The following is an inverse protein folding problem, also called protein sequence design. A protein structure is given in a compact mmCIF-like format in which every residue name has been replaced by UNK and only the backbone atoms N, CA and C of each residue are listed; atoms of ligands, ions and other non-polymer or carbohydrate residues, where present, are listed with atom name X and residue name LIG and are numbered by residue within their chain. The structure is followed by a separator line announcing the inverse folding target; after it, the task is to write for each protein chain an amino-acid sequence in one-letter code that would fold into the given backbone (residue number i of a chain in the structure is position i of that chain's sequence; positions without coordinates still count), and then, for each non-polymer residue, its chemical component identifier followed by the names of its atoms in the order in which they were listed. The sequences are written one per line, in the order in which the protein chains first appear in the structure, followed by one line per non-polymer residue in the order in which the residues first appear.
data_IF_974061360259
#
_entry.id   IF_974061360259
#
_cell.length_a   1.000
_cell.length_b   1.000
_cell.length_c   1.000
_cell.angle_alpha   90.00
_cell.angle_beta   90.00
_cell.angle_gamma   90.00
#
_symmetry.space_group_name_H-M   'P 1'
#
loop_
_entity.id
_entity.type
_entity.pdbx_description
1 polymer ?
#
# COMPACT_ATOMS: atom_id res chain seq x y z
N UNK A 1 11.15 7.47 15.34
CA UNK A 1 11.20 6.89 14.38
C UNK A 1 10.93 7.70 13.28
N UNK A 2 12.05 7.85 12.55
CA UNK A 2 12.65 9.01 11.23
C UNK A 2 11.58 8.25 9.66
N UNK A 3 11.04 9.32 9.31
CA UNK A 3 10.57 8.43 7.88
C UNK A 3 11.41 9.71 7.15
N UNK A 4 11.49 9.39 5.49
CA UNK A 4 12.91 9.54 4.75
C UNK A 4 11.77 9.45 3.50
N UNK A 5 12.78 10.61 2.80
CA UNK A 5 11.91 10.60 1.11
C UNK A 5 13.49 10.07 0.40
N UNK A 6 13.46 9.17 -0.90
CA UNK A 6 14.62 8.81 -1.88
C UNK A 6 14.59 9.95 -3.02
N UNK A 7 15.14 8.80 -3.55
CA UNK A 7 15.43 10.48 -4.85
C UNK A 7 14.14 10.71 -5.82
N UNK A 8 13.58 10.01 -5.92
CA UNK A 8 11.86 10.11 -6.63
C UNK A 8 11.14 10.61 -5.57
N UNK A 9 11.01 11.38 -4.40
CA UNK A 9 10.06 11.85 -3.52
C UNK A 9 9.06 10.59 -2.62
N UNK A 10 9.55 9.36 -3.34
CA UNK A 10 8.56 8.28 -2.35
C UNK A 10 9.36 8.02 -1.00
N UNK A 11 8.03 8.64 0.23
CA UNK A 11 8.11 8.49 1.45
C UNK A 11 8.18 6.79 1.75
N UNK A 12 8.64 7.01 2.89
CA UNK A 12 9.15 5.64 3.26
C UNK A 12 9.82 5.72 5.10
N UNK A 13 9.62 4.55 5.63
CA UNK A 13 10.30 4.29 6.89
C UNK A 13 11.19 2.94 6.77
N UNK A 14 12.94 3.13 7.52
CA UNK A 14 13.48 1.79 7.25
C UNK A 14 13.69 1.81 8.55
N UNK A 15 13.44 0.73 9.51
CA UNK A 15 14.05 -0.12 10.74
C UNK A 15 14.85 -0.68 10.47
N UNK A 16 16.10 -0.40 9.93
CA UNK A 16 17.48 -0.88 9.84
C UNK A 16 18.08 -2.05 11.25
N UNK A 17 18.09 -3.48 10.91
CA UNK A 17 18.30 -3.93 12.72
C UNK A 17 19.72 -5.28 12.35
N UNK A 18 20.27 -4.54 11.17
CA UNK A 18 21.19 -5.70 10.42
C UNK A 18 20.69 -7.26 10.21
N UNK A 19 19.30 -7.67 9.95
CA UNK A 19 18.51 -8.84 9.89
C UNK A 19 17.68 -8.64 8.18
N UNK A 20 17.02 -9.79 7.86
CA UNK A 20 16.73 -9.67 6.37
C UNK A 20 15.31 -9.08 6.47
N UNK A 21 15.25 -7.70 5.88
CA UNK A 21 14.14 -6.73 6.05
C UNK A 21 12.74 -7.47 5.64
N UNK A 22 11.51 -7.21 6.29
CA UNK A 22 10.39 -7.06 5.62
C UNK A 22 9.47 -6.11 4.80
N UNK A 23 9.68 -5.75 3.95
CA UNK A 23 8.55 -4.68 3.06
C UNK A 23 7.12 -5.03 3.06
N UNK A 24 6.76 -4.05 3.87
CA UNK A 24 5.07 -3.84 3.70
C UNK A 24 4.24 -3.03 2.67
N UNK A 25 3.73 -3.30 2.38
CA UNK A 25 2.71 -2.56 0.75
C UNK A 25 1.62 -2.42 1.16
N UNK A 26 1.02 -1.43 1.51
CA UNK A 26 -0.56 -0.80 1.89
C UNK A 26 -1.64 -1.01 0.59
N UNK A 27 -2.71 -0.80 1.29
CA UNK A 27 -3.93 -1.16 -0.08
C UNK A 27 -4.26 0.09 -0.57
N UNK A 28 -4.92 0.32 -1.18
CA UNK A 28 -5.67 1.92 -2.05
C UNK A 28 -6.83 2.51 -1.12
N UNK A 29 -6.23 4.12 -1.17
CA UNK A 29 -6.83 4.85 0.11
C UNK A 29 -6.30 4.45 1.25
N UNK A 30 -5.55 3.87 1.55
CA UNK A 30 -4.54 4.21 2.84
C UNK A 30 -3.03 4.66 2.54
N UNK A 31 -1.99 4.36 3.70
CA UNK A 31 -0.63 4.84 3.97
C UNK A 31 -0.38 3.97 4.38
N UNK A 32 1.49 4.12 4.83
CA UNK A 32 1.81 3.04 5.65
C UNK A 32 1.83 3.03 7.14
N UNK A 33 0.48 4.36 7.25
CA UNK A 33 0.61 4.33 8.94
C UNK A 33 -0.38 2.40 9.15
N UNK A 34 -1.03 2.40 8.27
CA UNK A 34 -1.82 0.98 8.67
C UNK A 34 -1.21 0.11 9.37
N UNK A 35 0.15 -0.16 9.22
CA UNK A 35 1.34 -0.91 9.22
C UNK A 35 1.63 -0.77 10.76
N UNK A 36 1.11 0.23 11.87
CA UNK A 36 1.36 0.57 12.65
C UNK A 36 1.35 -0.93 13.60
N UNK A 37 0.49 -1.55 13.83
CA UNK A 37 0.77 -2.56 14.27
C UNK A 37 1.30 -3.94 14.67
N UNK A 38 1.77 -4.02 13.33
CA UNK A 38 2.49 -4.95 12.78
C UNK A 38 4.12 -3.98 12.76
N UNK A 39 4.32 -3.68 13.06
CA UNK A 39 5.54 -2.71 12.73
C UNK A 39 5.72 -2.47 14.13
N UNK A 40 4.98 -2.36 15.18
CA UNK A 40 5.34 -2.38 17.14
C UNK A 40 5.52 -3.90 17.06
N UNK A 41 5.25 -4.72 16.74
CA UNK A 41 5.75 -6.08 16.60
C UNK A 41 6.70 -6.76 15.96
N UNK A 42 7.45 -6.13 15.07
CA UNK A 42 8.67 -6.15 13.98
C UNK A 42 9.49 -5.48 14.49
N UNK A 43 9.39 -4.69 15.23
CA UNK A 43 10.15 -3.30 15.75
C UNK A 43 11.95 -3.80 16.36
N UNK A 44 12.00 -5.35 16.44
CA UNK A 44 13.16 -5.91 16.70
C UNK A 44 13.80 -6.28 15.64
N UNK A 45 13.05 -6.14 14.02
CA UNK A 45 13.22 -6.54 12.81
C UNK A 45 13.75 -5.59 11.71
N UNK A 46 14.53 -5.87 11.24
CA UNK A 46 14.67 -4.96 9.60
C UNK A 46 13.27 -5.02 9.09
N UNK A 47 12.89 -3.85 9.04
CA UNK A 47 11.46 -3.89 8.35
C UNK A 47 11.66 -2.21 7.28
N UNK A 48 10.84 -2.46 6.23
CA UNK A 48 10.17 -1.12 5.40
C UNK A 48 8.95 -0.95 5.03
N UNK A 49 8.12 0.13 5.50
CA UNK A 49 6.76 0.49 5.16
C UNK A 49 7.35 1.70 4.00
N UNK A 50 6.60 2.13 3.23
CA UNK A 50 5.80 2.78 2.04
C UNK A 50 4.57 3.80 1.75
N UNK A 51 4.20 5.18 0.92
CA UNK A 51 3.49 5.21 0.50
C UNK A 51 3.39 5.01 -0.49
N UNK A 52 2.48 4.22 -1.40
CA UNK A 52 2.33 4.07 -2.50
C UNK A 52 1.95 5.76 -3.81
N UNK A 53 2.48 5.58 -4.75
CA UNK A 53 2.14 7.00 -5.56
C UNK A 53 1.21 7.06 -5.42
N UNK A 54 0.76 9.01 -5.47
CA UNK A 54 -0.73 9.65 -4.81
C UNK A 54 -0.85 9.05 -3.72
N UNK A 55 -0.53 8.32 -2.83
CA UNK A 55 -0.73 8.08 -1.54
C UNK A 55 -0.10 8.62 -0.32
N UNK A 56 -0.45 9.29 0.80
CA UNK A 56 0.26 9.51 2.09
C UNK A 56 0.94 10.91 1.13
N UNK A 57 2.38 10.56 1.91
CA UNK A 57 3.09 12.08 1.49
C UNK A 57 3.69 11.44 0.22
N UNK A 58 3.90 10.20 -0.43
CA UNK A 58 4.43 10.30 -1.87
C UNK A 58 3.51 10.88 -3.00
N UNK A 59 4.27 11.92 -3.95
CA UNK A 59 3.19 12.81 -4.89
C UNK A 59 2.71 11.75 -5.78
N UNK A 60 1.95 12.20 -6.52
CA UNK A 60 1.28 11.59 -7.35
C UNK A 60 2.02 12.65 -8.94
N UNK A 61 2.71 12.28 -9.74
CA UNK A 61 3.48 12.67 -10.61
C UNK A 61 3.41 12.68 -12.46
N UNK A 62 2.64 11.41 -12.29
CA UNK A 62 1.70 11.25 -13.62
C UNK A 62 -0.05 10.83 -13.89
N UNK A 63 -0.83 11.74 -14.83
CA UNK A 63 -1.50 11.48 -15.43
C UNK A 63 -2.70 10.10 -15.08
N UNK A 64 -1.93 9.33 -15.41
CA UNK A 64 -2.26 7.72 -15.62
C UNK A 64 -1.40 6.72 -15.15
N UNK A 65 -1.35 6.16 -13.79
CA UNK A 65 -0.67 5.11 -13.09
C UNK A 65 -1.16 3.64 -13.40
N UNK A 66 -0.27 2.94 -14.05
CA UNK A 66 -0.58 1.93 -14.15
C UNK A 66 0.50 0.70 -12.87
N UNK A 67 0.40 -0.66 -13.22
CA UNK A 67 0.56 -1.39 -12.10
C UNK A 67 2.21 -1.56 -12.13
N UNK A 68 2.56 -1.54 -13.62
CA UNK A 68 4.28 -1.38 -13.67
C UNK A 68 4.67 -0.03 -12.72
N UNK A 69 4.19 1.04 -12.57
CA UNK A 69 4.57 2.11 -12.43
C UNK A 69 4.53 2.27 -10.58
N UNK A 70 3.55 1.10 -10.00
CA UNK A 70 4.07 0.74 -8.54
C UNK A 70 5.08 0.05 -8.48
N UNK A 71 5.34 -1.26 -9.35
CA UNK A 71 6.16 -2.09 -9.33
C UNK A 71 7.85 -1.40 -9.00
N UNK A 72 7.80 -0.50 -10.58
CA UNK A 72 8.81 0.34 -10.58
C UNK A 72 9.71 1.18 -9.16
N UNK A 73 8.60 1.99 -8.73
CA UNK A 73 8.59 2.52 -7.02
C UNK A 73 9.14 1.65 -5.87
N UNK A 74 8.30 0.06 -5.71
CA UNK A 74 9.02 -0.63 -5.03
C UNK A 74 10.68 -1.00 -5.23
N UNK A 75 10.94 -1.00 -6.71
CA UNK A 75 12.04 -1.64 -6.96
C UNK A 75 13.23 -0.32 -6.82
N UNK A 76 13.12 0.97 -7.24
CA UNK A 76 13.64 2.57 -6.96
C UNK A 76 13.84 2.19 -5.59
N UNK A 77 12.67 2.28 -4.71
CA UNK A 77 13.31 2.14 -3.24
C UNK A 77 14.26 0.87 -2.49
N UNK A 78 14.42 -0.44 -3.31
CA UNK A 78 14.81 -1.23 -2.83
C UNK A 78 16.64 -1.09 -3.51
N UNK A 79 16.66 -0.86 -4.96
CA UNK A 79 17.92 -0.23 -4.99
C UNK A 79 18.60 0.67 -4.34
N UNK A 80 17.58 1.42 -4.17
CA UNK A 80 18.31 3.09 -3.51
C UNK A 80 18.57 2.94 -2.09
N UNK A 81 17.70 1.18 -1.02
CA UNK A 81 18.22 1.10 0.09
C UNK A 81 19.08 -0.08 -0.35
N UNK A 82 20.07 0.09 -0.83
CA UNK A 82 20.72 -1.36 -1.40
C UNK A 82 20.29 -2.87 -1.03
N UNK A 83 18.71 -3.06 -1.04
CA UNK A 83 18.46 -4.02 -0.13
C UNK A 83 19.04 -5.41 -1.54
N UNK A 84 19.23 -6.16 -0.95
CA UNK A 84 19.15 -7.30 -2.35
C UNK A 84 18.48 -8.71 -1.49
N UNK A 85 17.94 -8.91 -0.98
CA UNK A 85 16.72 -9.41 -0.21
C UNK A 85 16.30 -9.33 0.52
N UNK A 86 14.96 -9.93 0.59
CA UNK A 86 14.20 -9.98 1.22
C UNK A 86 12.43 -10.42 1.59
N UNK A 87 11.67 -10.25 2.33
CA UNK A 87 10.32 -10.81 2.79
C UNK A 87 9.52 -9.42 2.12
N UNK A 88 8.46 -10.14 1.31
CA UNK A 88 7.73 -9.31 0.86
C UNK A 88 6.17 -9.21 1.27
N UNK A 89 5.38 -8.36 1.74
CA UNK A 89 4.08 -8.36 2.16
C UNK A 89 3.04 -7.63 1.49
N UNK A 90 2.25 -7.81 1.20
CA UNK A 90 1.19 -6.76 0.31
C UNK A 90 -0.05 -7.18 0.77
N UNK A 91 -1.15 -5.94 1.16
CA UNK A 91 -2.16 -5.94 0.67
C UNK A 91 -3.04 -5.37 0.46
N UNK A 92 -4.61 -6.36 -0.45
CA UNK A 92 -5.21 -5.82 -1.25
C UNK A 92 -4.57 -5.39 -2.62
N UNK A 93 -4.69 -4.14 -3.16
CA UNK A 93 -4.09 -3.36 -3.95
C UNK A 93 -2.26 -3.95 -3.93
N UNK A 94 -1.86 -3.52 -3.00
CA UNK A 94 -0.48 -4.37 -2.77
C UNK A 94 -0.16 -5.48 -2.39
N UNK A 95 -1.08 -6.63 -2.62
CA UNK A 95 -0.90 -7.90 -3.09
C UNK A 95 -0.76 -8.13 -4.56
N UNK A 96 -1.39 -7.29 -5.23
CA UNK A 96 -1.26 -7.40 -6.81
C UNK A 96 0.00 -6.50 -7.04
N UNK A 97 0.39 -5.75 -6.59
CA UNK A 97 1.68 -4.93 -7.08
C UNK A 97 3.12 -6.12 -6.31
N UNK A 98 2.77 -6.34 -5.18
CA UNK A 98 3.83 -7.65 -4.87
C UNK A 98 4.41 -9.23 -5.74
N UNK A 99 2.58 -9.21 -6.39
CA UNK A 99 2.65 -10.84 -7.49
C UNK A 99 3.50 -9.91 -8.80
N UNK A 100 2.88 -8.86 -8.95
CA UNK A 100 3.89 -8.35 -10.69
C UNK A 100 5.51 -8.21 -10.28
N UNK A 101 5.69 -7.66 -8.68
CA UNK A 101 7.19 -7.21 -8.59
C UNK A 101 7.89 -8.86 -8.12
N UNK A 102 7.29 -9.88 -7.94
CA UNK A 102 7.35 -11.54 -7.55
C UNK A 102 7.93 -11.93 -8.79
N UNK A 103 7.13 -11.86 -10.09
CA UNK A 103 6.73 -12.22 -11.60
C UNK A 103 8.15 -11.56 -12.38
N UNK A 104 8.51 -10.42 -11.51
CA UNK A 104 9.69 -9.69 -12.83
C UNK A 104 10.82 -10.03 -12.01
N UNK A 105 11.16 -9.91 -10.68
CA UNK A 105 12.16 -9.43 -9.76
C UNK A 105 12.49 -10.95 -8.47
N UNK A 106 11.53 -12.17 -8.95
CA UNK A 106 11.86 -13.12 -8.29
C UNK A 106 13.07 -13.62 -6.99
N UNK A 107 14.21 -13.20 -7.61
CA UNK A 107 15.63 -13.45 -6.92
C UNK A 107 15.54 -12.35 -5.76
N UNK A 108 15.03 -11.49 -5.64
CA UNK A 108 15.18 -10.83 -4.35
C UNK A 108 14.18 -11.02 -3.13
N UNK A 109 13.00 -11.81 -3.46
CA UNK A 109 12.53 -12.50 -3.15
C UNK A 109 12.78 -13.29 -2.12
N UNK A 110 12.88 -13.63 -0.50
CA UNK A 110 13.13 -14.82 0.52
C UNK A 110 11.56 -15.33 0.63
N UNK A 111 10.77 -14.32 0.85
CA UNK A 111 9.05 -14.86 0.58
C UNK A 111 8.02 -13.98 0.57
N UNK A 112 6.77 -14.38 -0.05
CA UNK A 112 6.13 -13.56 -0.45
C UNK A 112 4.83 -13.86 0.56
N UNK A 113 4.38 -12.96 0.83
CA UNK A 113 2.62 -13.14 1.61
C UNK A 113 1.52 -12.25 0.87
N UNK A 114 0.69 -12.73 0.59
CA UNK A 114 -0.45 -11.93 0.11
C UNK A 114 -2.40 -12.12 1.31
N UNK A 115 -2.23 -10.76 1.35
CA UNK A 115 -3.44 -10.39 2.03
C UNK A 115 -4.44 -9.48 2.01
N UNK A 116 -5.46 -10.18 1.73
CA UNK A 116 -6.74 -10.01 0.61
C UNK A 116 -6.52 -9.53 -0.29
N UNK A 117 -6.04 -10.76 -1.25
CA UNK A 117 -5.87 -10.55 -2.40
C UNK A 117 -7.14 -11.21 -3.41
N UNK A 118 -7.02 -10.62 -4.59
CA UNK A 118 -7.83 -11.35 -5.37
C UNK A 118 -7.41 -11.83 -6.62
N UNK A 119 -7.72 -13.62 -6.80
CA UNK A 119 -7.09 -14.64 -7.59
C UNK A 119 -7.91 -14.13 -9.03
N UNK A 120 -9.56 -14.43 -8.95
CA UNK A 120 -10.08 -14.38 -10.19
C UNK A 120 -11.32 -13.60 -9.76
N UNK A 121 -12.00 -12.05 -10.54
CA UNK A 121 -13.00 -11.92 -10.03
C UNK A 121 -14.46 -12.61 -11.13
N UNK A 122 -15.16 -12.67 -10.50
CA UNK A 122 -16.51 -12.60 -11.58
C UNK A 122 -16.74 -11.31 -12.53
N UNK A 123 -17.54 -11.59 -13.31
CA UNK A 123 -18.04 -10.52 -14.44
C UNK A 123 -18.82 -9.45 -13.20
N UNK A 124 -19.67 -9.98 -12.28
CA UNK A 124 -19.99 -8.81 -11.64
C UNK A 124 -19.34 -8.66 -10.70
N UNK A 125 -18.21 -8.92 -9.91
CA UNK A 125 -16.97 -8.54 -9.39
C UNK A 125 -16.59 -7.00 -10.11
N UNK A 126 -16.16 -7.47 -10.96
CA UNK A 126 -15.54 -6.59 -11.62
C UNK A 126 -16.19 -5.74 -12.30
N UNK A 127 -17.92 -5.34 -12.25
CA UNK A 127 -18.38 -4.44 -12.84
C UNK A 127 -18.59 -3.44 -11.64
N UNK A 128 -18.74 -4.52 -10.30
CA UNK A 128 -18.87 -3.59 -9.29
C UNK A 128 -17.51 -2.91 -8.90
N UNK A 129 -16.52 -2.91 -9.53
CA UNK A 129 -15.60 -2.39 -9.40
C UNK A 129 -15.23 -1.14 -9.93
N UNK A 130 -15.84 -1.37 -11.18
CA UNK A 130 -15.44 -0.38 -12.20
C UNK A 130 -16.64 0.79 -11.89
N UNK A 131 -18.03 0.47 -11.57
CA UNK A 131 -19.19 1.31 -10.93
C UNK A 131 -18.77 1.93 -9.43
N UNK A 132 -17.91 1.29 -8.84
CA UNK A 132 -16.64 2.29 -7.55
C UNK A 132 -16.14 3.59 -8.03
N UNK A 133 -15.19 2.59 -9.53
CA UNK A 133 -14.13 3.81 -10.16
C UNK A 133 -15.41 4.93 -10.75
N UNK A 134 -16.49 4.85 -11.07
CA UNK A 134 -16.83 5.77 -11.55
C UNK A 134 -17.96 6.86 -10.58
N UNK A 135 -18.36 6.60 -9.58
CA UNK A 135 -18.66 6.69 -8.68
C UNK A 135 -17.68 7.51 -7.73
N UNK A 136 -16.01 7.42 -7.93
CA UNK A 136 -15.06 8.01 -7.46
C UNK A 136 -14.87 9.55 -8.47
N UNK A 137 -14.83 9.27 -9.78
CA UNK A 137 -14.42 10.16 -10.56
C UNK A 137 -15.48 11.46 -10.29
N UNK A 138 -16.96 10.95 -9.86
CA UNK A 138 -18.30 11.46 -9.42
C UNK A 138 -17.92 13.09 -8.24
N UNK A 139 -17.03 12.86 -8.04
CA UNK A 139 -17.00 13.85 -6.18
C UNK A 139 -17.23 12.85 -5.08
N UNK A 140 -17.31 11.57 -4.74
CA UNK A 140 -17.99 10.60 -3.69
C UNK A 140 -16.91 10.44 -3.10
N UNK A 141 -16.74 10.56 -1.88
CA UNK A 141 -15.24 10.13 -1.15
C UNK A 141 -15.37 8.83 -1.20
N UNK A 142 -14.30 8.39 -1.78
CA UNK A 142 -14.01 6.70 -1.96
C UNK A 142 -13.85 6.12 -0.29
N UNK A 143 -13.37 7.52 0.27
CA UNK A 143 -12.97 6.63 1.87
C UNK A 143 -14.38 6.61 2.88
N UNK A 144 -15.21 7.49 2.54
CA UNK A 144 -16.90 7.04 3.49
C UNK A 144 -17.41 5.74 3.04
N UNK A 145 -17.36 5.57 1.15
CA UNK A 145 -17.81 4.11 1.44
C UNK A 145 -17.01 2.86 1.56
N UNK A 146 -15.56 2.81 1.79
CA UNK A 146 -14.79 2.16 2.09
C UNK A 146 -15.40 2.18 3.61
N UNK A 147 -15.04 3.24 4.68
CA UNK A 147 -15.47 3.06 6.02
C UNK A 147 -16.93 2.19 6.14
N UNK A 148 -18.03 2.59 5.64
CA UNK A 148 -19.32 1.78 5.67
C UNK A 148 -19.36 0.28 5.62
N UNK A 149 -18.05 0.18 4.56
CA UNK A 149 -17.67 -1.15 4.02
C UNK A 149 -16.92 -2.75 4.88
N UNK A 150 -15.90 -1.73 6.02
CA UNK A 150 -15.19 -2.31 6.44
C UNK A 150 -15.55 -2.64 8.28
N UNK A 151 -16.22 -1.23 8.59
CA UNK A 151 -16.48 -1.21 10.03
C UNK A 151 -18.73 -1.15 9.99
N UNK A 152 -18.94 -1.79 11.41
CA UNK A 152 -20.17 -2.12 11.86
C UNK A 152 -20.59 -0.40 12.20
N UNK A 153 -22.40 -0.18 11.63
CA UNK A 153 -22.52 1.43 11.86
C UNK A 153 -22.44 1.34 13.43
N UNK A 154 -22.42 0.52 14.50
CA UNK A 154 -21.59 0.55 15.98
C UNK A 154 -20.26 1.32 16.09
N UNK A 155 -19.29 0.46 15.70
CA UNK A 155 -17.99 1.17 15.39
C UNK A 155 -18.04 2.33 14.56
N UNK A 156 -18.73 2.77 13.62
CA UNK A 156 -18.45 4.08 12.93
C UNK A 156 -19.30 5.05 13.89
N UNK A 157 -20.34 4.96 14.57
CA UNK A 157 -21.02 5.89 15.16
C UNK A 157 -20.23 6.20 16.88
N UNK A 158 -19.44 5.28 17.19
CA UNK A 158 -17.90 5.43 18.19
C UNK A 158 -16.79 6.46 17.81
N UNK A 159 -16.62 6.07 16.39
CA UNK A 159 -14.96 6.25 16.16
C UNK A 159 -14.50 7.49 15.26
N UNK A 160 -16.15 7.73 15.03
CA UNK A 160 -16.33 9.09 13.51
C UNK A 160 -15.06 9.68 13.98
N UNK A 161 -15.15 10.37 14.53
CA UNK A 161 -14.13 11.38 15.38
C UNK A 161 -12.76 11.36 14.76
N UNK A 162 -12.55 10.24 14.95
CA UNK A 162 -10.81 9.78 15.19
C UNK A 162 -10.45 8.74 13.71
N UNK A 163 -11.35 8.60 13.09
CA UNK A 163 -11.10 7.80 11.36
C UNK A 163 -10.76 8.70 10.48
N UNK A 164 -9.95 9.46 10.69
CA UNK A 164 -9.42 10.41 9.27
C UNK A 164 -8.71 9.13 8.17
N UNK A 165 -9.28 8.71 7.07
CA UNK A 165 -8.62 7.86 6.14
C UNK A 165 -7.68 9.41 5.70
N UNK A 166 -6.37 8.86 4.76
CA UNK A 166 -5.47 9.96 4.41
C UNK A 166 -6.43 9.99 2.92
N UNK A 167 -6.61 11.61 2.46
CA UNK A 167 -7.61 11.77 1.46
C UNK A 167 -6.16 11.47 0.33
N UNK A 168 -6.67 10.80 -0.31
CA UNK A 168 -5.80 10.68 -2.03
C UNK A 168 -5.98 12.46 -2.60
N UNK A 169 -4.71 12.82 -2.28
CA UNK A 169 -4.37 13.96 -2.81
C UNK A 169 -4.70 13.78 -4.02
N UNK A 170 -5.65 14.37 -4.80
CA UNK A 170 -5.54 14.59 -6.63
C UNK A 170 -5.54 13.17 -7.19
N UNK A 171 -6.97 13.72 -7.59
CA UNK A 171 -7.57 13.14 -8.98
C UNK A 171 -7.49 14.28 -9.88
#
# INVERSE_FOLDING_TARGET
MSYNFDNDQNHYYFNNKNSLPIIFIHGVGLNQQMWKPQIEFFKNNSFITYDLLGHGKTPFKKPNLSMENFTNQLSNIVNYLKIEKFNLIGFSIGSLIAIEFASKYENYLNSLTLISTTYQRTAEERQNVIDRVNLAKKNMPISQMAMKRWFSDKYLAVSYTHLTLPTMIGV
#
